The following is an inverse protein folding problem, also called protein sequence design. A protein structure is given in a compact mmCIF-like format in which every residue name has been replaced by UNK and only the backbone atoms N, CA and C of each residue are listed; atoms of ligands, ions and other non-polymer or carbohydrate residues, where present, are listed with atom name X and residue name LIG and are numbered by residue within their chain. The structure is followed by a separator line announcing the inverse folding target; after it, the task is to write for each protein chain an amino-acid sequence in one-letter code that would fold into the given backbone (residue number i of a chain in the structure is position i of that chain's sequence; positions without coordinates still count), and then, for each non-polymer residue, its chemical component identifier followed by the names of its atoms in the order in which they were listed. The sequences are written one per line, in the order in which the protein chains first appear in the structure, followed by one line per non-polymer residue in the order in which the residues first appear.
data_IF_204308987606
#
_entry.id   IF_204308987606
#
_cell.length_a   1.000
_cell.length_b   1.000
_cell.length_c   1.000
_cell.angle_alpha   90.00
_cell.angle_beta   90.00
_cell.angle_gamma   90.00
#
_symmetry.space_group_name_H-M   'P 1'
#
loop_
_entity.id
_entity.type
_entity.pdbx_description
1 polymer ?
#
# COMPACT_ATOMS: atom_id res chain seq x y z
N UNK A 1 17.55 8.66 4.82
CA UNK A 1 17.59 6.96 5.81
C UNK A 1 18.44 6.23 4.62
N UNK A 2 18.64 5.34 5.28
CA UNK A 2 19.56 4.23 4.83
C UNK A 2 18.88 3.68 3.68
N UNK A 3 19.53 3.36 2.28
CA UNK A 3 18.82 2.72 1.45
C UNK A 3 18.54 1.08 2.02
N UNK A 4 18.98 0.60 2.91
CA UNK A 4 18.30 -0.64 3.57
C UNK A 4 17.12 -0.36 4.29
N UNK A 5 17.00 0.32 4.65
CA UNK A 5 15.52 0.93 4.88
C UNK A 5 14.17 0.79 4.03
N UNK A 6 14.94 1.68 3.06
CA UNK A 6 13.95 2.46 1.87
C UNK A 6 13.59 0.35 1.54
N UNK A 7 14.68 -0.07 1.16
CA UNK A 7 14.40 -1.87 0.37
C UNK A 7 13.24 -2.64 1.42
N UNK A 8 13.26 -2.20 3.24
CA UNK A 8 12.57 -3.12 3.74
C UNK A 8 11.16 -2.58 3.33
N UNK A 9 11.19 -1.16 3.70
CA UNK A 9 9.82 -0.11 3.52
C UNK A 9 8.95 -0.94 1.82
N UNK A 10 9.94 -0.69 1.05
CA UNK A 10 9.26 -1.24 -0.42
C UNK A 10 8.71 -2.86 -0.13
N UNK A 11 9.43 -3.58 0.44
CA UNK A 11 8.98 -5.06 0.54
C UNK A 11 8.10 -5.53 1.36
N UNK A 12 7.47 -4.46 2.76
CA UNK A 12 6.74 -4.99 3.20
C UNK A 12 5.03 -3.92 2.08
N UNK A 13 5.41 -3.73 1.13
CA UNK A 13 3.97 -3.64 0.77
C UNK A 13 3.16 -4.64 0.24
N UNK A 14 3.64 -5.59 -0.10
CA UNK A 14 3.34 -7.48 -0.78
C UNK A 14 2.38 -7.92 0.25
N UNK A 15 3.07 -7.71 1.54
CA UNK A 15 2.74 -8.44 2.88
C UNK A 15 1.48 -7.29 3.47
N UNK A 16 1.37 -5.80 3.29
CA UNK A 16 0.49 -5.13 3.44
C UNK A 16 -0.90 -5.76 2.80
N UNK A 17 -0.63 -5.71 1.43
CA UNK A 17 -1.55 -6.18 0.49
C UNK A 17 -2.39 -7.52 0.68
N UNK A 18 -1.41 -8.02 1.05
CA UNK A 18 -2.21 -9.74 1.19
C UNK A 18 -2.96 -8.97 2.49
N UNK A 19 -2.69 -8.92 3.57
CA UNK A 19 -3.20 -8.29 4.99
C UNK A 19 -4.42 -7.60 4.29
N UNK A 20 -4.32 -6.59 4.12
CA UNK A 20 -5.65 -6.15 3.63
C UNK A 20 -6.92 -6.91 2.81
N UNK A 21 -6.19 -7.42 2.21
CA UNK A 21 -7.09 -8.36 1.03
C UNK A 21 -7.97 -9.75 2.26
N UNK A 22 -6.93 -10.34 2.94
CA UNK A 22 -7.59 -10.92 3.83
C UNK A 22 -8.73 -10.26 5.44
N UNK A 23 -8.62 -9.16 5.33
CA UNK A 23 -9.36 -8.55 5.90
C UNK A 23 -10.65 -7.89 5.77
N UNK A 24 -10.78 -8.00 4.55
CA UNK A 24 -11.87 -8.38 3.51
C UNK A 24 -12.19 -6.81 3.24
N UNK A 25 -11.28 -5.65 2.97
CA UNK A 25 -11.43 -4.17 3.26
C UNK A 25 -10.82 -4.07 1.47
N UNK A 26 -12.06 -3.23 1.13
CA UNK A 26 -12.04 -3.34 -0.22
C UNK A 26 -11.02 -2.35 -0.73
N UNK A 27 -10.51 -0.91 0.24
CA UNK A 27 -9.96 -0.19 -0.15
C UNK A 27 -8.38 0.43 0.90
N UNK A 28 -7.27 0.64 0.39
CA UNK A 28 -6.57 1.51 1.00
C UNK A 28 -5.67 2.31 0.49
N UNK A 29 -5.54 3.32 1.27
CA UNK A 29 -3.94 4.32 0.77
C UNK A 29 -2.75 4.56 1.60
N UNK A 30 -1.87 5.70 1.39
CA UNK A 30 -0.29 5.64 1.63
C UNK A 30 -0.64 5.83 3.64
N UNK A 31 -1.56 6.48 3.74
CA UNK A 31 -2.02 6.53 5.68
C UNK A 31 -2.25 4.94 5.95
N UNK A 32 -3.09 4.08 5.34
CA UNK A 32 -3.05 2.90 6.34
C UNK A 32 -1.73 2.13 5.86
N UNK A 33 -1.27 2.50 5.06
CA UNK A 33 0.34 1.24 4.73
C UNK A 33 1.16 2.39 5.80
N UNK A 34 1.38 2.87 5.91
CA UNK A 34 2.20 3.89 6.70
C UNK A 34 1.95 3.52 8.47
N UNK A 35 0.30 3.73 8.70
CA UNK A 35 0.25 2.57 10.12
C UNK A 35 0.74 1.20 10.26
N UNK A 36 0.77 0.88 9.49
CA UNK A 36 1.55 -0.72 8.92
C UNK A 36 2.78 -0.83 8.98
N UNK A 37 3.81 -0.05 8.34
CA UNK A 37 4.94 0.25 8.40
C UNK A 37 5.73 0.49 10.04
N UNK A 38 4.85 1.40 10.49
CA UNK A 38 4.87 2.10 11.73
C UNK A 38 4.95 0.92 12.95
N UNK A 39 3.61 0.07 12.60
CA UNK A 39 3.70 -0.73 13.30
C UNK A 39 4.48 -2.89 13.58
N UNK A 40 5.35 -2.64 12.40
CA UNK A 40 6.48 -3.46 12.05
C UNK A 40 7.89 -3.20 11.83
N UNK A 41 8.45 -1.61 11.86
CA UNK A 41 9.53 -1.31 12.29
C UNK A 41 9.67 0.27 13.03
N UNK A 42 8.56 0.42 13.32
CA UNK A 42 8.46 1.81 14.31
C UNK A 42 8.37 3.36 13.99
N UNK A 43 7.81 3.96 14.35
CA UNK A 43 7.14 5.40 13.74
C UNK A 43 8.72 6.22 13.02
N UNK A 44 9.41 5.89 13.28
CA UNK A 44 10.72 6.38 12.10
C UNK A 44 10.42 5.75 10.97
N UNK A 45 10.44 5.17 10.72
CA UNK A 45 9.84 4.32 9.53
C UNK A 45 8.88 5.36 8.23
N UNK A 46 7.89 5.73 9.26
CA UNK A 46 6.81 6.23 8.44
C UNK A 46 7.12 8.02 7.76
N UNK A 47 8.41 8.02 7.61
CA UNK A 47 9.48 9.04 7.42
C UNK A 47 10.04 9.58 6.43
N UNK A 48 8.86 8.91 5.22
CA UNK A 48 9.49 9.56 3.68
C UNK A 48 9.38 9.95 3.01
N UNK A 49 10.63 9.95 2.45
CA UNK A 49 11.34 10.95 1.09
C UNK A 49 10.62 10.98 0.28
N UNK A 50 10.47 12.21 -0.57
CA UNK A 50 9.47 11.74 -1.76
C UNK A 50 10.14 10.89 -2.77
N UNK A 51 11.58 10.01 -3.01
CA UNK A 51 11.81 8.96 -3.33
C UNK A 51 11.08 8.06 -3.50
N UNK A 52 11.60 7.58 -2.06
CA UNK A 52 10.79 6.41 -1.49
C UNK A 52 8.92 6.18 -1.73
N UNK A 53 8.47 7.81 -1.29
CA UNK A 53 6.69 7.85 -1.43
C UNK A 53 6.53 7.34 -3.23
N UNK A 54 7.51 8.16 -3.94
CA UNK A 54 7.13 7.92 -5.24
C UNK A 54 7.59 6.18 -5.64
N UNK A 55 8.17 5.65 -5.25
CA UNK A 55 8.89 4.55 -5.37
C UNK A 55 7.59 3.19 -4.56
N UNK A 56 6.83 3.84 -3.86
CA UNK A 56 5.73 3.10 -3.17
C UNK A 56 4.62 3.09 -4.29
N UNK A 57 4.19 4.34 -4.36
CA UNK A 57 3.07 4.72 -5.30
C UNK A 57 2.88 3.88 -6.53
N UNK A 58 4.32 3.65 -7.15
CA UNK A 58 4.75 2.96 -8.39
C UNK A 58 4.52 1.74 -8.13
N UNK A 59 4.71 1.10 -6.73
CA UNK A 59 4.73 -0.30 -6.17
C UNK A 59 3.40 -0.60 -6.46
N UNK A 60 2.59 0.16 -6.08
CA UNK A 60 0.93 0.08 -5.86
C UNK A 60 0.07 -0.10 -6.75
N UNK A 61 0.38 1.24 -7.73
CA UNK A 61 -0.02 1.36 -9.16
C UNK A 61 0.58 0.13 -10.31
N UNK A 62 1.64 -0.20 -10.34
CA UNK A 62 1.75 -1.99 -10.81
C UNK A 62 1.22 -3.31 -10.18
N UNK A 63 0.73 -3.28 -9.18
CA UNK A 63 0.12 -4.36 -8.61
C UNK A 63 -0.79 -4.68 -9.51
N UNK A 64 -1.06 -5.96 -10.04
CA UNK A 64 -1.85 -6.91 -10.61
C UNK A 64 -3.27 -6.38 -10.21
N UNK A 65 -3.84 -6.87 -8.88
CA UNK A 65 -4.93 -7.03 -8.13
C UNK A 65 -5.87 -5.60 -7.68
N UNK A 66 -4.83 -4.19 -8.13
CA UNK A 66 -5.04 -2.85 -7.61
C UNK A 66 -5.56 -1.87 -8.55
N UNK A 67 -6.41 -1.33 -8.25
CA UNK A 67 -6.79 -0.19 -8.99
C UNK A 67 -6.71 1.28 -8.86
N UNK A 68 -5.90 2.20 -8.98
CA UNK A 68 -5.82 3.55 -8.21
C UNK A 68 -7.46 4.02 -8.81
N UNK A 69 -8.13 4.63 -7.29
CA UNK A 69 -9.17 5.44 -7.82
C UNK A 69 -8.65 6.85 -8.37
N UNK A 70 -10.30 7.25 -9.15
CA UNK A 70 -9.40 8.45 -9.66
C UNK A 70 -9.20 10.00 -8.96
N UNK A 71 -10.37 10.27 -7.87
CA UNK A 71 -10.05 10.92 -6.77
C UNK A 71 -9.17 10.71 -5.60
N UNK A 72 -8.62 11.20 -5.03
CA UNK A 72 -7.58 10.74 -3.68
C UNK A 72 -6.16 9.91 -3.97
N UNK A 73 -5.99 9.48 -2.85
CA UNK A 73 -4.63 8.66 -3.30
C UNK A 73 -4.64 7.20 -2.66
N UNK A 74 -5.48 6.87 -3.16
CA UNK A 74 -6.01 5.35 -2.59
C UNK A 74 -6.23 4.13 -4.06
N UNK A 75 -6.10 2.89 -3.37
CA UNK A 75 -6.10 1.88 -4.46
C UNK A 75 -7.30 1.08 -3.96
N UNK A 76 -8.30 0.43 -4.86
CA UNK A 76 -9.08 -0.81 -4.62
C UNK A 76 -8.60 -1.73 -5.21
N UNK A 77 -9.36 -2.87 -4.68
CA UNK A 77 -8.96 -4.62 -5.06
C UNK A 77 -10.20 -4.58 -6.08
N UNK A 78 -9.34 -4.63 -7.37
CA UNK A 78 -10.11 -5.32 -8.40
C UNK A 78 -11.56 -6.83 -8.12
N UNK A 79 -10.91 -7.17 -7.06
CA UNK A 79 -12.58 -8.26 -6.75
C UNK A 79 -13.23 -7.85 -5.55
N UNK A 80 -13.46 -6.16 -5.61
CA UNK A 80 -14.47 -5.74 -4.48
C UNK A 80 -15.78 -5.66 -5.16
N UNK A 81 -15.76 -5.46 -6.51
CA UNK A 81 -16.96 -5.24 -7.46
C UNK A 81 -17.39 -6.66 -8.13
N UNK A 82 -16.78 -7.73 -8.37
CA UNK A 82 -17.29 -8.96 -9.08
C UNK A 82 -18.36 -9.45 -8.75
N UNK A 83 -19.07 -9.07 -7.61
CA UNK A 83 -20.11 -9.99 -6.83
C UNK A 83 -21.38 -9.49 -6.56
N UNK A 84 -21.65 -8.37 -7.88
CA UNK A 84 -23.13 -7.23 -7.45
C UNK A 84 -24.14 -7.14 -8.66
N UNK A 85 -23.43 -7.57 -9.60
CA UNK A 85 -24.09 -7.38 -11.14
C UNK A 85 -24.54 -8.52 -11.55
N UNK A 86 -24.97 -9.51 -10.96
CA UNK A 86 -25.80 -10.78 -11.91
C UNK A 86 -26.80 -11.59 -11.03
#
# INVERSE_FOLDING_TARGET
MSNIMHNQIIALTDEFIERVRADDERSFGLREFSVFVSGRLGYEATMWDPDLEGSLIKRFNDHYDLVRQPLGMRWDFLNGDVERHL
#
